data_IF_868356087169
#
_entry.id   IF_868356087169
#
_cell.length_a   1.000
_cell.length_b   1.000
_cell.length_c   1.000
_cell.angle_alpha   90.00
_cell.angle_beta   90.00
_cell.angle_gamma   90.00
#
_symmetry.space_group_name_H-M   'P 1'
#
loop_
_entity.id
_entity.type
_entity.pdbx_description
1 polymer ?
#
# COMPACT_ATOMS: atom_id res chain seq x y z
N UNK A 1 33.99 2.93 -49.01
CA UNK A 1 34.03 2.41 -48.03
C UNK A 1 33.64 3.07 -47.05
N UNK A 2 32.50 3.07 -46.50
CA UNK A 2 31.51 2.42 -45.62
C UNK A 2 31.41 3.12 -44.71
N UNK A 3 29.92 3.56 -44.30
CA UNK A 3 29.68 4.23 -43.20
C UNK A 3 28.92 3.30 -42.35
N UNK A 4 29.09 2.97 -40.92
CA UNK A 4 28.54 2.31 -40.35
C UNK A 4 27.93 2.90 -39.08
N UNK A 5 26.64 3.08 -39.67
CA UNK A 5 25.33 3.12 -38.64
C UNK A 5 24.93 2.67 -37.65
N UNK A 6 25.64 3.10 -36.71
CA UNK A 6 25.03 2.40 -34.63
C UNK A 6 23.79 2.93 -34.75
N UNK A 7 23.27 1.76 -34.89
CA UNK A 7 21.70 1.58 -34.32
C UNK A 7 21.24 1.16 -32.94
N UNK A 8 21.34 2.67 -32.05
CA UNK A 8 21.37 2.92 -30.16
C UNK A 8 19.60 2.39 -30.22
N UNK A 9 19.34 0.70 -29.86
CA UNK A 9 18.44 0.59 -29.32
C UNK A 9 18.03 0.94 -27.79
N UNK A 10 17.41 2.16 -27.72
CA UNK A 10 16.40 2.50 -26.33
C UNK A 10 15.85 1.78 -26.04
N UNK A 11 16.06 0.67 -25.37
CA UNK A 11 15.21 -0.32 -24.49
C UNK A 11 14.52 0.89 -23.54
N UNK A 12 13.37 1.18 -23.80
CA UNK A 12 12.44 1.84 -22.98
C UNK A 12 11.94 0.44 -22.35
N UNK A 13 12.76 0.23 -20.82
CA UNK A 13 12.00 -0.65 -20.08
C UNK A 13 10.68 0.44 -19.85
N UNK A 14 9.15 -0.38 -19.99
CA UNK A 14 8.51 -0.23 -19.24
C UNK A 14 8.39 -0.65 -17.80
N UNK A 15 8.91 0.09 -16.63
CA UNK A 15 8.76 -0.51 -15.23
C UNK A 15 7.21 -0.73 -15.43
N UNK A 16 6.78 -1.83 -15.10
CA UNK A 16 5.72 -2.49 -15.13
C UNK A 16 5.43 -1.84 -13.44
N UNK A 17 4.38 -0.64 -13.00
CA UNK A 17 4.61 -0.12 -11.79
C UNK A 17 3.65 -1.61 -10.77
N UNK A 18 5.12 -1.72 -10.07
CA UNK A 18 4.65 -2.77 -9.12
C UNK A 18 4.29 -2.47 -8.37
N UNK A 19 2.89 -3.46 -7.92
CA UNK A 19 1.54 -2.99 -6.99
C UNK A 19 2.69 -2.67 -5.62
N UNK A 20 2.25 -1.20 -5.01
CA UNK A 20 3.18 -0.71 -3.50
C UNK A 20 2.45 -2.58 -2.75
N UNK A 21 3.31 -3.05 -2.24
CA UNK A 21 3.03 -3.99 -0.61
C UNK A 21 3.18 -3.75 0.57
N UNK A 22 3.35 -2.67 0.67
CA UNK A 22 3.66 -1.80 2.02
C UNK A 22 5.45 -2.12 1.85
N UNK A 23 6.12 -1.84 3.52
CA UNK A 23 7.66 -1.93 4.09
C UNK A 23 8.42 -3.68 3.50
N UNK A 24 8.85 -3.57 3.16
CA UNK A 24 9.51 -4.68 2.99
C UNK A 24 10.60 -4.82 4.48
N UNK A 25 10.26 -6.27 4.71
CA UNK A 25 11.07 -6.97 6.20
C UNK A 25 12.49 -7.59 5.76
N UNK A 26 12.10 -8.26 4.42
CA UNK A 26 13.21 -8.86 3.69
C UNK A 26 12.48 -10.55 3.30
N UNK A 27 13.91 -10.95 3.11
CA UNK A 27 13.37 -12.77 1.93
C UNK A 27 13.28 -13.55 3.48
N UNK A 28 12.97 -14.39 3.47
CA UNK A 28 13.11 -15.59 4.35
C UNK A 28 14.45 -16.09 4.11
N UNK A 29 15.19 -16.33 5.24
CA UNK A 29 16.67 -17.15 4.94
C UNK A 29 16.05 -18.70 5.16
N UNK A 30 15.92 -19.64 4.46
CA UNK A 30 15.91 -20.95 3.47
C UNK A 30 16.63 -22.15 4.52
N UNK A 31 16.50 -22.45 5.18
CA UNK A 31 16.91 -23.73 5.76
C UNK A 31 16.89 -25.22 5.52
N UNK A 32 15.60 -25.21 5.81
CA UNK A 32 14.85 -26.96 5.29
C UNK A 32 13.42 -26.81 4.79
N UNK A 33 12.91 -27.63 4.09
CA UNK A 33 11.50 -27.26 3.68
C UNK A 33 11.08 -26.78 2.88
N UNK A 34 11.97 -25.99 1.92
CA UNK A 34 12.29 -25.09 0.90
C UNK A 34 11.13 -24.19 1.07
N UNK A 35 11.32 -23.97 2.55
CA UNK A 35 10.89 -22.43 3.20
C UNK A 35 11.38 -21.34 2.03
N UNK A 36 10.70 -20.42 1.61
CA UNK A 36 10.94 -19.14 0.71
C UNK A 36 10.15 -17.89 0.48
N UNK A 37 10.28 -17.38 0.37
CA UNK A 37 9.27 -15.81 -0.05
C UNK A 37 9.71 -14.64 0.34
N UNK A 38 8.96 -13.68 0.05
CA UNK A 38 9.34 -12.20 0.60
C UNK A 38 8.35 -11.79 1.57
N UNK A 39 9.03 -11.12 2.98
CA UNK A 39 8.07 -10.73 3.81
C UNK A 39 7.56 -8.99 3.69
N UNK A 40 6.42 -8.86 3.75
CA UNK A 40 6.18 -6.85 3.77
C UNK A 40 5.52 -6.79 4.78
N UNK A 41 5.92 -5.84 5.40
CA UNK A 41 4.67 -4.83 6.73
C UNK A 41 3.82 -4.41 5.94
N UNK A 42 2.40 -4.79 6.25
CA UNK A 42 1.34 -4.13 5.92
C UNK A 42 1.03 -3.06 6.20
N UNK A 43 0.77 -3.01 7.43
CA UNK A 43 0.07 -2.43 8.59
C UNK A 43 0.75 -2.43 10.14
N UNK A 44 0.57 -1.77 11.05
CA UNK A 44 1.13 -2.30 12.29
C UNK A 44 0.80 -4.01 13.03
N UNK A 45 -0.02 -4.93 12.04
CA UNK A 45 -0.16 -5.93 12.75
C UNK A 45 -0.14 -7.08 11.92
N UNK A 46 0.01 -6.49 10.41
CA UNK A 46 -0.27 -6.93 9.26
C UNK A 46 1.22 -7.82 8.88
N UNK A 47 1.17 -8.57 8.06
CA UNK A 47 2.41 -9.02 7.50
C UNK A 47 1.74 -9.83 6.41
N UNK A 48 2.50 -9.23 5.43
CA UNK A 48 2.09 -10.02 3.55
C UNK A 48 3.57 -11.18 3.23
N UNK A 49 3.02 -12.18 2.98
CA UNK A 49 4.13 -13.01 2.36
C UNK A 49 3.72 -12.83 0.63
N UNK A 50 4.53 -13.06 0.26
CA UNK A 50 4.23 -13.40 -1.27
C UNK A 50 5.45 -14.46 -1.39
N UNK A 51 4.99 -15.08 -2.85
CA UNK A 51 5.68 -15.97 -3.70
C UNK A 51 6.24 -17.08 -2.81
N UNK A 52 5.58 -17.92 -1.29
CA UNK A 52 5.74 -18.30 -0.23
C UNK A 52 5.53 -19.65 -0.71
N UNK A 53 6.55 -20.09 -0.42
CA UNK A 53 6.67 -22.20 -0.70
C UNK A 53 6.94 -22.91 0.61
N UNK A 54 6.58 -23.56 0.88
CA UNK A 54 6.89 -24.55 2.08
C UNK A 54 6.82 -26.34 2.02
N UNK A 55 7.00 -26.87 1.75
CA UNK A 55 7.28 -28.29 1.17
C UNK A 55 5.93 -29.30 1.89
N UNK A 56 5.79 -28.67 3.03
CA UNK A 56 4.44 -29.49 3.96
C UNK A 56 5.00 -30.60 4.87
N UNK A 57 6.17 -30.92 4.43
CA UNK A 57 6.49 -32.41 5.43
C UNK A 57 7.29 -32.26 6.63
N UNK A 58 6.66 -30.96 7.17
CA UNK A 58 7.12 -30.96 8.79
C UNK A 58 5.40 -31.48 9.89
N UNK A 59 6.21 -32.13 10.70
CA UNK A 59 4.94 -32.74 11.67
C UNK A 59 4.35 -32.13 12.88
N UNK A 60 5.11 -30.93 12.57
CA UNK A 60 4.20 -29.81 13.86
C UNK A 60 4.98 -28.44 14.09
N UNK A 61 4.33 -28.50 12.26
CA UNK A 61 4.92 -26.79 11.46
C UNK A 61 3.86 -25.82 11.94
N UNK A 62 4.39 -24.21 12.22
CA UNK A 62 3.37 -23.49 12.19
C UNK A 62 4.29 -22.18 11.80
N UNK A 63 3.43 -20.86 11.79
CA UNK A 63 4.37 -19.48 11.70
C UNK A 63 4.03 -19.40 13.20
N UNK A 64 5.36 -18.84 13.37
CA UNK A 64 5.84 -18.76 14.52
C UNK A 64 6.47 -17.26 14.63
N UNK A 65 6.33 -16.50 15.75
CA UNK A 65 6.90 -15.01 16.02
C UNK A 65 7.25 -14.91 17.28
N UNK A 66 8.16 -13.84 17.73
CA UNK A 66 8.59 -14.18 19.18
C UNK A 66 9.81 -13.03 19.39
N UNK A 67 9.88 -12.34 20.39
CA UNK A 67 10.31 -11.17 20.67
C UNK A 67 12.01 -11.33 21.27
N UNK A 68 12.64 -13.13 21.42
CA UNK A 68 14.00 -13.36 22.00
C UNK A 68 14.73 -12.82 20.88
N UNK A 69 16.04 -12.83 20.99
CA UNK A 69 17.34 -12.97 20.12
C UNK A 69 17.04 -12.98 18.74
N UNK A 70 16.65 -14.75 19.08
CA UNK A 70 16.84 -15.67 18.02
C UNK A 70 15.35 -16.74 17.73
N UNK A 71 15.21 -17.01 16.83
CA UNK A 71 13.79 -18.35 16.58
C UNK A 71 13.96 -19.35 18.11
N UNK A 72 13.13 -19.35 18.66
CA UNK A 72 13.08 -20.89 19.64
C UNK A 72 11.86 -21.02 20.42
N UNK A 73 11.86 -22.28 21.20
CA UNK A 73 10.32 -22.19 21.79
C UNK A 73 9.20 -21.29 22.21
N UNK A 74 10.07 -20.50 22.81
CA UNK A 74 9.36 -19.56 24.03
C UNK A 74 8.44 -18.25 22.95
N UNK A 75 8.72 -18.26 21.70
CA UNK A 75 7.45 -17.27 20.55
C UNK A 75 6.50 -17.99 20.79
N UNK A 76 5.53 -17.51 19.84
CA UNK A 76 3.93 -17.56 19.69
C UNK A 76 3.39 -17.80 18.33
N UNK A 77 2.63 -18.57 18.36
CA UNK A 77 1.97 -19.52 17.04
C UNK A 77 0.77 -17.96 16.63
N UNK A 78 1.07 -17.56 15.17
CA UNK A 78 0.54 -16.64 14.08
C UNK A 78 -0.14 -17.40 13.31
N UNK A 79 -1.75 -17.15 13.50
CA UNK A 79 -2.48 -17.42 12.60
C UNK A 79 -2.64 -17.81 11.05
N UNK A 80 -2.48 -18.78 10.30
CA UNK A 80 -2.57 -18.86 9.33
C UNK A 80 -3.62 -17.46 8.50
N UNK A 81 -3.77 -18.03 7.18
CA UNK A 81 -4.84 -17.12 6.53
C UNK A 81 -6.28 -17.18 6.59
N UNK A 82 -6.25 -18.17 6.87
CA UNK A 82 -7.77 -18.56 7.29
C UNK A 82 -8.27 -18.40 9.12
N UNK A 83 -7.20 -17.97 9.63
CA UNK A 83 -7.35 -17.57 10.96
C UNK A 83 -7.80 -18.98 11.59
N UNK A 84 -6.90 -19.74 11.34
CA UNK A 84 -6.29 -20.70 12.24
C UNK A 84 -4.80 -20.99 12.52
N UNK A 85 -4.95 -22.01 13.81
CA UNK A 85 -3.86 -22.74 14.18
C UNK A 85 -3.49 -23.55 13.78
N UNK A 86 -3.65 -24.19 13.04
CA UNK A 86 -3.72 -26.04 12.86
C UNK A 86 -1.98 -25.86 12.62
N UNK A 87 -1.33 -27.17 12.29
CA UNK A 87 0.13 -27.62 11.95
C UNK A 87 -0.14 -27.14 10.04
N UNK A 88 0.73 -26.21 9.17
CA UNK A 88 0.88 -26.20 8.35
C UNK A 88 0.80 -27.17 7.31
N UNK A 89 0.00 -26.88 6.34
CA UNK A 89 -0.51 -27.50 4.72
C UNK A 89 0.81 -27.10 3.89
N UNK A 90 0.78 -27.55 2.98
CA UNK A 90 1.83 -27.27 1.80
C UNK A 90 1.60 -25.91 1.19
N UNK A 91 2.90 -24.84 1.23
CA UNK A 91 2.05 -23.78 0.06
C UNK A 91 2.98 -23.96 -0.69
N UNK A 92 2.54 -23.18 -2.18
CA UNK A 92 3.37 -23.33 -3.77
C UNK A 92 3.04 -22.10 -3.88
N UNK A 93 4.14 -21.50 -4.27
CA UNK A 93 4.02 -19.78 -4.59
C UNK A 93 2.72 -19.17 -4.48
N UNK A 94 2.81 -18.90 -2.54
CA UNK A 94 1.13 -18.27 -2.29
C UNK A 94 1.34 -16.73 -2.06
N UNK A 95 0.42 -15.97 -2.28
CA UNK A 95 1.34 -14.91 -1.72
C UNK A 95 -0.91 -14.50 -0.58
N UNK A 96 -0.13 -14.06 0.51
CA UNK A 96 -1.29 -13.78 1.52
C UNK A 96 -0.55 -12.84 2.47
N UNK A 97 -1.67 -12.72 3.65
CA UNK A 97 -1.74 -11.84 5.19
C UNK A 97 -1.60 -12.79 6.29
N UNK A 98 -1.00 -12.56 7.03
CA UNK A 98 -0.91 -12.89 8.17
C UNK A 98 -1.34 -12.20 9.64
N UNK A 99 -1.55 -12.26 10.50
CA UNK A 99 -2.26 -10.83 11.37
C UNK A 99 -1.98 -11.56 12.42
N UNK A 100 -1.17 -10.89 13.21
CA UNK A 100 -0.32 -11.20 14.79
C UNK A 100 -1.57 -11.06 15.48
N UNK A 101 -1.40 -11.84 16.17
CA UNK A 101 -2.83 -12.35 17.39
C UNK A 101 -2.67 -11.74 18.35
N UNK A 102 -3.91 -11.69 18.95
CA UNK A 102 -3.34 -10.92 20.88
C UNK A 102 -3.67 -9.13 20.63
N UNK A 103 -3.82 -8.41 19.27
CA UNK A 103 -3.40 -7.60 19.19
C UNK A 103 -1.69 -6.94 19.14
N UNK A 104 -1.11 -8.10 19.54
CA UNK A 104 0.60 -7.79 18.72
C UNK A 104 0.91 -6.87 17.88
N UNK A 105 1.98 -6.51 18.11
CA UNK A 105 2.26 -5.61 16.96
C UNK A 105 3.50 -6.05 16.23
N UNK A 106 4.09 -5.53 15.02
CA UNK A 106 5.00 -6.11 13.82
C UNK A 106 6.37 -5.77 15.29
N UNK A 107 6.35 -4.39 15.75
CA UNK A 107 7.49 -3.83 16.76
C UNK A 107 7.45 -4.57 18.04
N UNK A 108 6.75 -5.62 17.89
CA UNK A 108 6.79 -6.52 19.66
C UNK A 108 7.62 -8.03 19.24
N UNK A 109 7.97 -7.75 18.09
CA UNK A 109 8.67 -9.56 17.58
C UNK A 109 9.97 -8.67 17.26
N UNK A 110 10.75 -9.21 16.99
CA UNK A 110 12.18 -9.49 16.58
C UNK A 110 12.44 -10.02 15.43
N UNK A 111 11.55 -11.85 15.11
CA UNK A 111 12.08 -12.63 14.10
C UNK A 111 10.27 -13.18 13.99
N UNK A 112 10.28 -13.65 12.86
CA UNK A 112 8.85 -14.02 12.11
C UNK A 112 9.60 -15.25 11.54
N UNK A 113 8.96 -16.43 11.80
CA UNK A 113 9.14 -17.99 11.36
C UNK A 113 8.73 -18.92 10.84
N UNK A 114 8.68 -19.39 9.73
CA UNK A 114 8.35 -20.84 9.98
C UNK A 114 8.88 -21.94 10.99
N UNK A 115 8.37 -22.68 11.98
CA UNK A 115 8.80 -23.15 12.80
C UNK A 115 8.08 -24.29 13.49
N UNK A 116 9.19 -25.63 13.08
CA UNK A 116 8.64 -26.89 13.44
C UNK A 116 8.62 -27.36 15.32
N UNK A 117 7.98 -27.21 15.79
CA UNK A 117 8.03 -27.47 17.61
C UNK A 117 8.25 -28.99 18.12
N UNK A 118 8.08 -30.18 17.09
CA UNK A 118 8.49 -30.99 16.87
C UNK A 118 10.49 -31.30 17.18
N UNK A 119 10.95 -31.00 16.45
CA UNK A 119 12.66 -30.76 16.13
C UNK A 119 12.80 -29.51 16.83
N UNK A 120 12.51 -28.63 16.93
CA UNK A 120 12.51 -27.30 17.98
C UNK A 120 13.71 -26.41 16.73
N UNK A 121 12.90 -26.18 15.56
CA UNK A 121 14.04 -25.44 14.53
C UNK A 121 13.54 -24.58 13.65
N UNK A 122 13.66 -23.77 13.08
CA UNK A 122 13.23 -22.75 12.19
C UNK A 122 13.39 -23.51 10.79
N UNK A 123 12.58 -23.57 9.97
CA UNK A 123 13.11 -24.20 8.70
C UNK A 123 13.26 -22.94 7.47
N UNK A 124 12.88 -21.65 7.72
CA UNK A 124 12.89 -20.18 7.71
C UNK A 124 12.42 -19.21 8.62
N UNK A 125 13.36 -18.16 8.28
CA UNK A 125 13.08 -16.78 9.55
C UNK A 125 13.55 -15.61 8.53
N UNK A 126 12.79 -14.51 9.13
CA UNK A 126 13.12 -13.23 8.88
C UNK A 126 13.12 -12.58 10.18
N UNK A 127 14.30 -11.36 10.16
CA UNK A 127 14.29 -10.83 11.70
C UNK A 127 13.58 -9.58 11.16
N UNK A 128 13.16 -8.50 12.43
CA UNK A 128 12.24 -7.43 12.17
C UNK A 128 13.28 -6.50 12.25
N UNK A 129 14.03 -5.01 11.86
CA UNK A 129 14.77 -4.04 12.27
C UNK A 129 14.38 -3.47 13.49
N UNK A 130 15.59 -3.07 14.52
CA UNK A 130 15.17 -2.66 15.31
C UNK A 130 14.15 -1.18 16.03
N UNK A 131 15.03 -0.45 14.56
CA UNK A 131 14.32 0.45 14.49
C UNK A 131 12.92 0.72 13.16
N UNK A 132 12.12 -0.42 13.42
CA UNK A 132 11.24 -0.62 11.93
C UNK A 132 9.80 0.51 12.74
N UNK A 133 10.00 1.05 11.71
CA UNK A 133 8.28 2.01 11.53
C UNK A 133 7.65 1.05 10.95
N UNK A 134 6.33 0.82 11.09
CA UNK A 134 5.30 -0.17 9.87
C UNK A 134 4.41 1.08 9.54
N UNK A 135 3.98 0.40 8.48
CA UNK A 135 3.08 1.56 7.88
C UNK A 135 1.97 1.77 8.43
N UNK A 136 1.69 3.32 8.32
CA UNK A 136 0.57 3.82 9.35
C UNK A 136 -0.39 4.84 8.41
N UNK A 137 -1.64 5.16 8.84
CA UNK A 137 -2.54 6.32 8.00
C UNK A 137 -2.13 7.90 8.36
N UNK A 138 -1.34 8.41 7.74
CA UNK A 138 -0.62 9.32 7.95
C UNK A 138 -1.31 10.89 8.02
N UNK A 139 -1.19 11.84 8.47
CA UNK A 139 -1.57 13.19 8.74
C UNK A 139 -0.68 13.94 7.95
N UNK A 140 -1.30 14.95 7.06
CA UNK A 140 -0.62 15.65 6.48
C UNK A 140 -1.59 17.22 6.45
N UNK A 141 -0.79 18.33 5.99
CA UNK A 141 -1.84 19.29 6.42
C UNK A 141 -2.68 19.75 5.69
N UNK A 142 -3.33 20.82 6.20
CA UNK A 142 -4.71 21.21 5.41
C UNK A 142 -4.88 21.71 3.78
N UNK A 143 -5.90 22.18 3.59
CA UNK A 143 -5.72 22.83 2.00
C UNK A 143 -5.21 24.36 2.18
N UNK A 144 -4.39 24.46 1.55
CA UNK A 144 -4.20 26.45 1.85
C UNK A 144 -5.39 26.83 1.16
N UNK A 145 -5.70 28.10 2.30
CA UNK A 145 -6.78 28.99 1.68
C UNK A 145 -6.12 30.07 0.92
N UNK A 146 -6.52 29.95 -0.46
CA UNK A 146 -6.29 31.04 -2.05
C UNK A 146 -7.57 31.74 -2.26
N UNK A 147 -8.47 30.40 -2.70
CA UNK A 147 -10.11 31.46 -3.17
C UNK A 147 -10.81 30.52 -3.34
N UNK A 148 -12.16 30.53 -3.68
CA UNK A 148 -13.80 30.35 -3.68
C UNK A 148 -13.88 29.47 -2.84
N UNK A 149 -13.55 30.15 -1.68
CA UNK A 149 -14.05 29.24 -0.26
C UNK A 149 -13.17 27.88 0.20
N UNK A 150 -11.88 26.95 -0.38
CA UNK A 150 -11.38 26.04 -0.10
C UNK A 150 -10.83 26.32 0.84
N UNK A 151 -11.01 25.52 1.73
CA UNK A 151 -10.42 24.96 2.57
C UNK A 151 -10.63 23.84 3.47
N UNK A 152 -10.32 22.87 4.19
CA UNK A 152 -10.37 21.36 4.75
C UNK A 152 -9.51 21.76 6.75
N UNK A 153 -9.96 20.78 7.13
CA UNK A 153 -8.77 20.30 8.50
C UNK A 153 -7.60 19.72 7.56
N UNK A 154 -7.09 18.93 8.43
CA UNK A 154 -5.39 18.15 8.10
C UNK A 154 -6.25 16.79 7.73
N UNK A 155 -5.40 16.75 6.58
CA UNK A 155 -6.15 15.37 5.63
C UNK A 155 -4.93 14.44 6.18
N UNK A 156 -5.61 13.25 5.79
CA UNK A 156 -5.15 11.94 6.26
C UNK A 156 -4.44 10.91 4.81
N UNK A 157 -3.84 10.79 4.61
CA UNK A 157 -3.26 9.62 3.34
C UNK A 157 -3.50 8.22 4.46
N UNK A 158 -4.68 7.69 3.92
CA UNK A 158 -5.18 6.32 4.35
C UNK A 158 -4.22 4.98 4.08
N UNK A 159 -3.97 5.20 2.86
CA UNK A 159 -3.33 4.10 1.94
C UNK A 159 -2.66 4.99 0.54
N UNK A 160 -1.89 3.94 -0.22
CA UNK A 160 -1.28 4.56 -1.11
C UNK A 160 -2.00 5.00 -2.22
N UNK A 161 -3.03 4.87 -2.17
CA UNK A 161 -4.32 5.39 -3.32
C UNK A 161 -5.38 6.38 -2.38
N UNK A 162 -5.47 6.38 -1.17
CA UNK A 162 -6.84 6.68 -0.37
C UNK A 162 -6.59 7.88 0.45
N UNK A 163 -6.87 9.06 0.10
CA UNK A 163 -7.02 10.19 0.94
C UNK A 163 -8.43 10.67 1.46
N UNK A 164 -8.81 11.20 2.74
CA UNK A 164 -9.46 11.40 3.67
C UNK A 164 -9.17 13.16 4.16
N UNK A 165 -10.49 13.59 3.59
CA UNK A 165 -9.92 15.46 3.78
C UNK A 165 -11.34 15.53 4.26
N UNK A 166 -11.02 15.82 5.53
CA UNK A 166 -12.28 16.20 7.28
C UNK A 166 -12.76 17.61 6.71
N UNK A 167 -13.93 18.14 7.09
CA UNK A 167 -13.95 19.67 6.73
C UNK A 167 -13.87 20.02 5.82
N UNK A 168 -14.26 19.62 4.70
CA UNK A 168 -14.01 20.12 3.29
C UNK A 168 -15.33 20.94 2.57
N UNK A 169 -14.60 22.24 2.48
CA UNK A 169 -15.20 22.96 1.94
C UNK A 169 -15.23 23.67 0.66
N UNK A 170 -15.99 24.22 -0.26
CA UNK A 170 -16.06 24.80 -1.47
C UNK A 170 -17.14 25.49 -1.85
N UNK A 171 -16.83 26.60 -2.58
CA UNK A 171 -17.75 27.47 -2.70
C UNK A 171 -19.22 27.10 -3.83
N UNK A 172 -18.61 26.19 -4.54
CA UNK A 172 -18.87 25.83 -6.02
C UNK A 172 -19.07 26.82 -7.09
N UNK A 173 -18.46 27.58 -6.88
CA UNK A 173 -18.57 28.94 -8.15
C UNK A 173 -17.47 28.93 -9.31
N UNK A 174 -16.97 27.47 -9.27
CA UNK A 174 -16.31 27.12 -10.57
C UNK A 174 -16.76 26.10 -11.20
N UNK A 175 -17.13 26.56 -12.85
CA UNK A 175 -17.55 26.00 -13.45
C UNK A 175 -16.78 24.60 -13.93
N UNK A 176 -15.40 24.43 -14.19
CA UNK A 176 -14.30 23.49 -14.64
C UNK A 176 -13.75 23.39 -13.65
N UNK A 177 -14.44 22.96 -12.35
CA UNK A 177 -13.03 22.58 -11.13
C UNK A 177 -13.23 21.14 -10.79
N UNK A 178 -12.18 21.00 -10.06
CA UNK A 178 -11.97 19.28 -9.75
C UNK A 178 -10.62 19.35 -8.76
N UNK A 179 -11.00 17.95 -7.98
CA UNK A 179 -9.97 17.42 -7.65
C UNK A 179 -9.01 17.11 -8.67
N UNK A 180 -7.43 17.22 -8.45
CA UNK A 180 -6.46 17.56 -9.43
C UNK A 180 -5.33 17.03 -8.70
N UNK A 181 -4.12 16.30 -9.21
CA UNK A 181 -2.84 16.20 -8.72
C UNK A 181 -1.89 16.10 -9.60
N UNK A 182 -0.53 16.53 -8.94
CA UNK A 182 0.16 15.69 -10.10
C UNK A 182 1.83 16.24 -9.50
N UNK A 183 2.51 16.51 -10.34
CA UNK A 183 4.34 16.07 -9.57
C UNK A 183 4.81 17.93 -10.09
N UNK A 184 5.87 17.98 -9.41
CA UNK A 184 6.63 19.70 -9.01
C UNK A 184 6.36 19.79 -7.42
N UNK A 185 6.77 21.41 -7.69
CA UNK A 185 6.47 22.16 -6.10
C UNK A 185 5.51 22.99 -6.62
N UNK A 186 4.15 22.95 -7.38
CA UNK A 186 2.83 23.61 -6.95
C UNK A 186 2.18 22.95 -8.38
N UNK A 187 0.90 22.78 -7.86
CA UNK A 187 -0.05 22.62 -8.88
C UNK A 187 -0.35 23.59 -10.29
N UNK A 188 -0.02 23.01 -11.11
CA UNK A 188 -0.12 23.32 -12.76
C UNK A 188 -1.11 22.64 -13.50
N UNK A 189 -1.46 23.35 -14.83
CA UNK A 189 -2.69 22.69 -15.76
C UNK A 189 -1.82 21.41 -16.25
N UNK A 190 -1.01 20.78 -16.09
CA UNK A 190 -0.66 19.34 -16.37
C UNK A 190 -0.92 18.12 -15.51
N UNK A 191 -1.07 18.92 -14.42
CA UNK A 191 -1.84 17.44 -13.13
C UNK A 191 -2.81 16.87 -14.13
N UNK A 192 -3.49 15.38 -13.42
CA UNK A 192 -4.14 14.69 -13.64
C UNK A 192 -5.59 14.75 -12.86
N UNK A 193 -6.49 14.71 -13.29
CA UNK A 193 -7.99 14.51 -12.73
C UNK A 193 -8.40 13.52 -11.79
N UNK A 194 -8.54 14.02 -10.63
CA UNK A 194 -9.44 12.90 -9.74
C UNK A 194 -10.64 12.94 -9.43
N UNK A 195 -11.82 11.71 -9.88
CA UNK A 195 -12.85 11.17 -9.28
C UNK A 195 -13.08 12.06 -7.90
N UNK A 196 -14.35 12.58 -8.13
CA UNK A 196 -14.83 12.99 -6.65
C UNK A 196 -15.01 12.06 -5.77
N UNK A 197 -15.75 11.78 -4.59
CA UNK A 197 -15.98 10.67 -3.73
C UNK A 197 -17.45 9.65 -3.81
N UNK A 198 -17.59 10.35 -5.35
CA UNK A 198 -18.67 9.01 -5.79
C UNK A 198 -18.28 8.33 -6.87
N UNK A 199 -17.10 9.13 -7.50
CA UNK A 199 -16.12 8.67 -8.28
C UNK A 199 -16.85 9.25 -10.00
N UNK A 200 -17.12 10.46 -9.68
CA UNK A 200 -17.32 11.37 -11.23
C UNK A 200 -16.48 12.35 -11.36
N UNK A 201 -16.57 12.04 -12.67
CA UNK A 201 -15.19 13.15 -13.39
C UNK A 201 -15.99 14.94 -13.63
N UNK A 202 -16.95 14.66 -13.48
CA UNK A 202 -17.73 16.12 -13.29
C UNK A 202 -16.95 17.52 -12.94
N UNK A 203 -17.36 18.52 -12.88
CA UNK A 203 -17.35 19.89 -11.88
C UNK A 203 -17.76 19.31 -10.89
N UNK A 204 -16.97 20.30 -9.83
CA UNK A 204 -17.50 20.09 -8.34
C UNK A 204 -18.43 20.68 -7.79
N UNK A 205 -19.68 20.37 -7.07
CA UNK A 205 -20.66 20.49 -6.43
C UNK A 205 -19.81 21.50 -5.04
N UNK A 206 -20.90 22.68 -4.80
CA UNK A 206 -20.51 22.62 -3.75
C UNK A 206 -20.50 21.91 -2.23
N UNK A 207 -19.54 22.49 -1.43
CA UNK A 207 -19.26 21.33 -0.32
C UNK A 207 -18.81 22.61 0.85
N UNK A 208 -19.87 22.03 1.80
CA UNK A 208 -19.80 22.39 3.29
C UNK A 208 -19.50 21.45 4.28
N UNK A 209 -18.37 22.18 4.83
CA UNK A 209 -18.20 20.99 6.07
C UNK A 209 -17.86 19.47 6.12
N UNK A 210 -17.87 19.11 4.83
CA UNK A 210 -18.29 17.90 4.45
C UNK A 210 -16.36 17.19 4.41
N UNK A 211 -16.69 15.12 4.72
CA UNK A 211 -15.57 14.61 4.63
C UNK A 211 -15.45 14.11 3.79
N UNK A 212 -14.67 14.63 2.44
CA UNK A 212 -14.29 13.65 1.32
C UNK A 212 -13.82 12.55 1.22
N UNK A 213 -13.56 11.58 0.79
CA UNK A 213 -12.75 10.27 0.76
C UNK A 213 -12.14 10.23 -0.98
N UNK A 214 -11.29 10.66 -1.30
CA UNK A 214 -10.67 10.51 -2.57
C UNK A 214 -9.99 9.07 -3.35
N UNK A 215 -10.20 8.54 -4.02
CA UNK A 215 -8.98 7.44 -4.57
C UNK A 215 -8.39 7.90 -5.91
N UNK A 216 -7.04 7.86 -5.65
CA UNK A 216 -6.40 8.21 -6.73
C UNK A 216 -6.83 7.32 -8.40
N UNK A 217 -6.62 8.09 -9.19
CA UNK A 217 -7.35 6.95 -9.95
C UNK A 217 -6.07 6.09 -11.32
N UNK A 218 -6.77 5.13 -11.68
CA UNK A 218 -5.76 4.18 -12.34
C UNK A 218 -4.67 3.52 -11.84
N UNK A 219 -3.32 3.63 -11.69
CA UNK A 219 -2.22 3.00 -11.42
C UNK A 219 -1.86 3.99 -10.62
N UNK A 220 -2.45 5.44 -10.43
CA UNK A 220 -1.95 6.40 -9.69
C UNK A 220 -1.57 6.01 -8.28
N UNK A 221 -0.39 6.52 -7.30
CA UNK A 221 -0.14 6.05 -6.09
C UNK A 221 0.31 7.75 -5.30
N UNK A 222 -0.02 7.40 -4.17
CA UNK A 222 0.30 9.00 -3.29
C UNK A 222 1.79 8.88 -3.41
N UNK A 223 2.29 7.70 -4.53
CA UNK A 223 4.37 8.46 -4.17
C UNK A 223 4.37 9.16 -5.64
N UNK A 224 3.00 9.18 -6.84
CA UNK A 224 3.67 9.18 -8.05
C UNK A 224 3.18 11.23 -7.78
N UNK A 225 2.47 11.32 -6.96
CA UNK A 225 1.94 12.78 -6.96
C UNK A 225 2.76 13.85 -5.89
N UNK A 226 3.19 14.94 -5.90
CA UNK A 226 3.66 16.10 -4.88
C UNK A 226 2.61 17.14 -4.19
N UNK A 227 1.56 16.91 -4.56
CA UNK A 227 0.31 17.94 -4.17
C UNK A 227 -1.53 17.12 -4.82
N UNK A 228 -1.90 17.93 -3.66
CA UNK A 228 -3.52 17.64 -4.28
C UNK A 228 -4.27 19.20 -4.33
N UNK A 229 -4.41 19.19 -5.38
CA UNK A 229 -5.49 20.99 -5.74
C UNK A 229 -6.66 20.52 -5.82
N UNK A 230 -7.74 21.84 -5.64
CA UNK A 230 -8.88 22.32 -6.25
C UNK A 230 -8.78 23.16 -7.36
N UNK A 231 -8.58 22.69 -8.31
CA UNK A 231 -7.71 23.28 -9.65
C UNK A 231 -9.10 23.71 -10.90
N UNK A 232 -9.35 24.37 -11.35
CA UNK A 232 -10.17 25.20 -12.46
C UNK A 232 -9.09 25.34 -13.54
N UNK A 233 -9.29 23.94 -14.62
CA UNK A 233 -8.88 23.76 -15.58
C UNK A 233 -8.96 25.01 -16.97
N UNK A 234 -10.06 25.38 -17.02
CA UNK A 234 -10.20 26.31 -17.57
C UNK A 234 -9.31 27.54 -17.43
N UNK A 235 -9.69 28.13 -16.56
CA UNK A 235 -9.03 29.55 -15.82
C UNK A 235 -7.61 29.35 -15.66
N UNK A 236 -6.50 28.00 -15.44
CA UNK A 236 -5.34 27.51 -14.74
C UNK A 236 -5.33 28.05 -13.45
N UNK A 237 -6.03 27.96 -12.97
CA UNK A 237 -5.82 28.72 -11.44
C UNK A 237 -6.13 27.36 -10.17
N UNK A 238 -5.37 28.01 -9.47
CA UNK A 238 -5.73 26.74 -7.82
C UNK A 238 -6.04 27.64 -7.54
N UNK A 239 -7.39 26.94 -6.78
CA UNK A 239 -8.25 27.55 -5.46
C UNK A 239 -7.70 27.55 -4.24
N UNK A 240 -6.81 25.96 -4.31
CA UNK A 240 -5.90 25.66 -3.01
C UNK A 240 -5.70 24.22 -3.39
N UNK A 241 -4.34 24.31 -2.02
CA UNK A 241 -3.86 22.93 -2.39
C UNK A 241 -2.97 22.36 -1.00
N UNK A 242 -2.55 20.75 -1.05
CA UNK A 242 -1.89 20.62 -0.52
C UNK A 242 -0.64 19.86 -0.80
N UNK A 243 0.91 19.97 -0.27
CA UNK A 243 1.96 19.40 -0.46
C UNK A 243 1.79 18.01 0.10
N UNK A 244 2.05 16.90 -0.69
CA UNK A 244 2.22 15.69 -0.25
C UNK A 244 3.93 15.74 0.33
N UNK A 245 4.32 14.78 1.28
CA UNK A 245 5.01 14.73 1.84
C UNK A 245 5.92 13.82 0.58
N UNK A 246 7.16 13.52 0.51
CA UNK A 246 8.52 13.19 -0.10
C UNK A 246 8.34 11.34 0.60
N UNK A 247 7.68 10.07 0.10
CA UNK A 247 7.90 8.66 0.29
C UNK A 247 6.94 8.60 1.44
N UNK A 248 5.75 9.06 1.95
CA UNK A 248 5.16 8.91 2.92
C UNK A 248 4.96 7.05 3.48
N UNK A 249 5.29 6.89 4.65
CA UNK A 249 5.51 5.81 5.12
C UNK A 249 3.89 5.02 5.45
N UNK A 250 3.33 4.95 4.23
CA UNK A 250 1.73 4.40 4.58
C UNK A 250 1.32 2.74 4.55
N UNK A 251 0.04 2.57 4.28
CA UNK A 251 -0.25 1.15 4.01
C UNK A 251 -0.25 0.68 2.83
N UNK A 252 -0.48 -0.37 2.50
CA UNK A 252 -0.64 -0.62 0.51
C UNK A 252 -2.06 -0.67 0.93
N UNK A 253 -2.60 -0.24 -0.74
CA UNK A 253 -4.06 -0.46 -0.69
C UNK A 253 -4.32 -1.58 -1.05
N UNK A 254 -5.32 -1.82 -0.57
CA UNK A 254 -5.74 -3.35 -0.39
C UNK A 254 -6.62 -3.52 -1.45
N UNK A 255 -6.95 -2.66 -2.42
CA UNK A 255 -7.93 -2.56 -3.39
C UNK A 255 -8.21 -3.68 -4.41
N UNK A 256 -6.97 -4.42 -4.39
CA UNK A 256 -6.50 -5.30 -5.21
C UNK A 256 -5.99 -6.65 -5.13
N UNK A 257 -6.33 -7.27 -3.80
CA UNK A 257 -6.49 -8.63 -3.05
C UNK A 257 -7.72 -8.97 -3.20
N UNK A 258 -9.30 -8.09 -3.24
CA UNK A 258 -10.16 -9.25 -3.49
C UNK A 258 -9.86 -9.25 -5.07
N UNK A 259 -9.56 -10.87 -5.73
CA UNK A 259 -10.18 -10.94 -6.61
C UNK A 259 -11.68 -10.80 -7.69
N UNK A 260 -12.23 -9.67 -8.20
CA UNK A 260 -13.08 -9.71 -8.54
C UNK A 260 -13.73 -10.48 -9.01
N UNK A 261 -14.68 -11.58 -8.17
CA UNK A 261 -15.65 -12.77 -8.46
C UNK A 261 -16.76 -12.04 -9.46
N UNK A 262 -16.46 -12.04 -11.11
CA UNK A 262 -17.49 -11.76 -11.68
C UNK A 262 -19.03 -12.53 -11.37
N UNK A 263 -19.47 -11.85 -11.06
CA UNK A 263 -21.10 -12.71 -10.48
C UNK A 263 -21.84 -12.82 -11.69
N UNK A 264 -21.25 -12.84 -13.41
CA UNK A 264 -22.18 -13.34 -14.20
C UNK A 264 -21.32 -14.67 -15.09
N UNK A 265 -21.84 -15.53 -14.50
CA UNK A 265 -21.16 -16.95 -15.45
C UNK A 265 -20.94 -16.97 -16.61
N UNK A 266 -21.75 -16.36 -17.33
CA UNK A 266 -22.23 -16.12 -18.87
C UNK A 266 -21.38 -15.50 -20.05
N UNK A 267 -20.70 -14.36 -19.09
CA UNK A 267 -20.19 -13.98 -20.57
C UNK A 267 -18.00 -14.17 -20.91
N UNK A 268 -18.49 -14.83 -21.85
CA UNK A 268 -16.97 -15.35 -22.78
C UNK A 268 -16.33 -14.13 -23.01
N UNK A 269 -15.07 -14.17 -22.48
CA UNK A 269 -14.24 -12.81 -23.11
C UNK A 269 -12.70 -14.06 -23.59
#
# INVERSE_FOLDING_TARGET
MQFFLIFAALLYGYAHGELYRGKHLGKLNSYHHQVSGDVYAVDEFTLLLTEFNYDGNGPDTFFWAGASNRPGPQGFIVPDEHSKTNVLDRYFNKDFTLTLPDRKKITDIKWFAVYDLFSQSAFGDVYIPEEFEPPAVQTISSFSKKSHGVSSGALKVLDAKTLLIPEFTYNGAGKDTYFWVGVGPQPSSKGTKVPDEAGYLEPLRLYSKETVTLELPGELTIFDIDWLSVYNVEAKENYGSVIVPDNPNVPPSLVKIIPHKSSLPNCLQ
#
